data_IF_836056575465
#
_entry.id   IF_836056575465
#
_cell.length_a   1.000
_cell.length_b   1.000
_cell.length_c   1.000
_cell.angle_alpha   90.00
_cell.angle_beta   90.00
_cell.angle_gamma   90.00
#
_symmetry.space_group_name_H-M   'P 1'
#
loop_
_entity.id
_entity.type
_entity.pdbx_description
1 polymer ?
#
# COMPACT_ATOMS: atom_id res chain seq x y z
N UNK A 1 -11.47 -15.39 -16.19
CA UNK A 1 -10.06 -15.70 -16.57
C UNK A 1 -9.66 -14.51 -15.65
N UNK A 2 -9.94 -13.07 -16.07
CA UNK A 2 -9.65 -11.64 -15.59
C UNK A 2 -9.31 -11.91 -13.69
N UNK A 3 -10.94 -12.04 -13.14
CA UNK A 3 -10.99 -12.13 -12.05
C UNK A 3 -10.12 -12.94 -11.28
N UNK A 4 -9.94 -14.04 -11.74
CA UNK A 4 -8.97 -15.46 -11.05
C UNK A 4 -7.53 -14.95 -11.29
N UNK A 5 -7.16 -14.00 -12.36
CA UNK A 5 -5.83 -13.65 -12.47
C UNK A 5 -5.50 -12.14 -11.65
N UNK A 6 -6.38 -11.57 -11.03
CA UNK A 6 -6.30 -10.16 -10.24
C UNK A 6 -6.31 -11.04 -9.09
N UNK A 7 -7.12 -12.45 -8.22
CA UNK A 7 -7.13 -12.31 -7.11
C UNK A 7 -5.40 -13.48 -6.87
N UNK A 8 -5.04 -14.00 -7.97
CA UNK A 8 -3.57 -14.66 -8.17
C UNK A 8 -2.77 -13.46 -7.64
N UNK A 9 -2.63 -12.25 -8.43
CA UNK A 9 -1.50 -11.53 -8.30
C UNK A 9 -2.00 -10.69 -7.09
N UNK A 10 -3.33 -10.63 -6.48
CA UNK A 10 -3.18 -10.15 -5.31
C UNK A 10 -2.56 -10.96 -3.83
N UNK A 11 -3.19 -12.15 -4.36
CA UNK A 11 -2.22 -12.97 -3.41
C UNK A 11 -0.64 -13.75 -3.28
N UNK A 12 -0.10 -13.24 -4.67
CA UNK A 12 1.43 -13.50 -4.23
C UNK A 12 2.12 -11.90 -3.59
N UNK A 13 1.44 -10.71 -4.18
CA UNK A 13 1.49 -9.01 -3.86
C UNK A 13 1.52 -9.57 -2.14
N UNK A 14 0.48 -9.84 -1.88
CA UNK A 14 0.46 -10.27 0.04
C UNK A 14 1.61 -11.31 0.29
N UNK A 15 1.89 -12.01 -0.23
CA UNK A 15 2.40 -13.43 0.12
C UNK A 15 3.85 -12.87 0.19
N UNK A 16 4.94 -11.83 -0.80
CA UNK A 16 5.58 -11.13 -1.12
C UNK A 16 5.80 -10.04 -0.15
N UNK A 17 5.02 -9.46 0.22
CA UNK A 17 5.12 -8.09 1.14
C UNK A 17 5.59 -8.56 2.93
N UNK A 18 4.71 -9.88 2.73
CA UNK A 18 4.05 -10.35 3.72
C UNK A 18 6.16 -10.93 4.85
N UNK A 19 6.76 -11.55 3.38
CA UNK A 19 7.94 -12.19 3.66
C UNK A 19 8.65 -10.61 3.88
N UNK A 20 8.65 -9.82 3.47
CA UNK A 20 9.57 -8.77 4.03
C UNK A 20 9.06 -8.35 5.13
N UNK A 21 7.62 -8.18 5.78
CA UNK A 21 7.23 -7.79 6.81
C UNK A 21 7.90 -8.75 8.51
N UNK A 22 8.24 -10.20 7.90
CA UNK A 22 8.74 -11.07 8.75
C UNK A 22 9.61 -10.27 8.77
N UNK A 23 10.63 -10.03 7.59
CA UNK A 23 12.28 -9.39 8.22
C UNK A 23 12.07 -8.57 8.53
N UNK A 24 11.44 -7.55 8.11
CA UNK A 24 11.44 -6.22 9.18
C UNK A 24 11.05 -6.34 10.66
N UNK A 25 10.13 -7.19 11.14
CA UNK A 25 9.90 -7.33 12.32
C UNK A 25 11.10 -7.96 13.00
N UNK A 26 11.67 -8.92 12.08
CA UNK A 26 12.80 -9.77 12.91
C UNK A 26 13.92 -8.83 13.22
N UNK A 27 14.33 -7.89 12.30
CA UNK A 27 14.81 -6.07 12.57
C UNK A 27 14.55 -5.75 13.22
N UNK A 28 13.99 -5.19 13.67
CA UNK A 28 13.28 -4.49 14.63
C UNK A 28 13.40 -5.14 15.94
N UNK A 29 12.83 -6.69 16.46
CA UNK A 29 13.35 -7.49 17.48
C UNK A 29 14.60 -7.50 17.79
N UNK A 30 15.59 -7.57 16.60
CA UNK A 30 17.10 -7.75 16.99
C UNK A 30 17.86 -6.49 17.64
N UNK A 31 17.21 -5.61 16.84
CA UNK A 31 17.45 -4.03 17.26
C UNK A 31 17.21 -3.73 18.45
N UNK A 32 16.27 -3.94 18.85
CA UNK A 32 15.87 -3.68 20.23
C UNK A 32 16.53 -4.85 20.95
N UNK A 33 16.82 -5.81 20.86
CA UNK A 33 17.74 -6.71 21.53
C UNK A 33 19.43 -6.04 21.65
N UNK A 34 20.06 -5.77 20.53
CA UNK A 34 21.16 -4.74 20.58
C UNK A 34 21.00 -3.43 21.41
N UNK A 35 20.04 -2.54 21.58
CA UNK A 35 20.00 -1.44 22.43
C UNK A 35 20.33 -2.07 23.83
N UNK A 36 19.59 -3.11 24.26
CA UNK A 36 19.36 -3.55 25.20
C UNK A 36 20.60 -4.65 25.93
N UNK A 37 21.77 -4.98 24.97
CA UNK A 37 23.05 -5.22 25.63
C UNK A 37 23.83 -4.23 25.48
N UNK A 38 23.85 -2.82 24.61
CA UNK A 38 24.25 -1.78 24.38
C UNK A 38 23.99 -1.13 25.78
N UNK A 39 22.79 -0.92 26.17
CA UNK A 39 22.63 -0.02 27.15
C UNK A 39 22.98 -0.95 29.04
N UNK A 40 23.08 -1.98 28.81
CA UNK A 40 23.76 -2.79 30.22
C UNK A 40 25.41 -2.64 30.30
N UNK A 41 26.25 -2.60 28.92
CA UNK A 41 27.72 -2.15 28.48
C UNK A 41 27.63 -0.78 28.96
N UNK A 42 27.17 0.29 28.28
CA UNK A 42 27.00 1.38 28.79
C UNK A 42 27.11 2.06 30.20
N UNK A 43 25.69 1.19 31.40
CA UNK A 43 25.24 1.56 32.60
C UNK A 43 25.74 0.69 33.17
N UNK A 44 26.90 0.26 32.80
CA UNK A 44 28.01 -0.82 34.10
C UNK A 44 28.97 0.11 34.32
N UNK A 45 29.38 1.40 33.47
CA UNK A 45 30.39 2.24 34.01
C UNK A 45 30.33 3.19 34.99
N UNK A 46 31.05 3.17 35.89
CA UNK A 46 30.60 3.75 37.20
C UNK A 46 30.43 5.49 37.18
N UNK A 47 30.98 5.95 36.12
CA UNK A 47 31.24 7.29 36.10
C UNK A 47 31.05 7.78 34.18
N UNK A 48 30.07 8.35 33.79
CA UNK A 48 29.99 8.58 31.95
C UNK A 48 28.92 9.51 31.66
N UNK A 49 29.34 10.56 31.94
CA UNK A 49 28.65 11.94 31.62
C UNK A 49 29.67 12.37 30.26
N UNK A 50 30.95 12.25 30.45
CA UNK A 50 31.94 12.16 29.32
C UNK A 50 32.35 10.99 28.38
N UNK A 51 32.06 10.89 27.37
CA UNK A 51 32.34 9.41 26.85
C UNK A 51 32.36 9.62 25.26
N UNK A 52 33.55 9.58 24.73
CA UNK A 52 33.87 9.53 23.43
C UNK A 52 33.48 8.23 22.88
N UNK A 53 32.73 7.70 22.93
CA UNK A 53 31.79 6.43 22.69
C UNK A 53 30.96 6.89 21.28
N UNK A 54 31.08 6.93 20.07
CA UNK A 54 30.21 7.08 18.71
C UNK A 54 29.17 6.41 19.24
N UNK A 55 27.91 7.59 18.61
CA UNK A 55 26.56 6.63 18.87
C UNK A 55 26.06 5.06 17.84
N UNK A 56 25.16 4.94 18.56
CA UNK A 56 25.74 3.24 18.31
C UNK A 56 24.73 2.77 16.49
N UNK A 57 25.27 3.79 15.68
CA UNK A 57 24.72 4.25 14.54
C UNK A 57 24.19 2.59 13.29
N UNK A 58 24.86 1.72 13.85
CA UNK A 58 24.43 0.52 13.37
C UNK A 58 22.93 0.13 13.82
N UNK A 59 22.85 0.36 14.83
CA UNK A 59 21.74 -0.05 16.10
C UNK A 59 20.52 0.50 14.92
N UNK A 60 20.42 1.87 15.29
CA UNK A 60 19.90 3.10 14.73
C UNK A 60 19.64 2.89 13.19
N UNK A 61 20.35 2.30 12.53
CA UNK A 61 20.71 2.35 10.75
C UNK A 61 19.60 0.74 10.77
N UNK A 62 19.60 -0.25 11.34
CA UNK A 62 19.55 -1.67 11.12
C UNK A 62 17.85 -1.47 11.98
N UNK A 63 17.13 -0.94 12.94
CA UNK A 63 16.07 -0.66 13.30
C UNK A 63 15.38 0.46 12.15
N UNK A 64 15.88 1.46 11.74
CA UNK A 64 15.11 2.18 10.60
C UNK A 64 14.70 1.70 9.75
N UNK A 65 15.34 0.51 9.13
CA UNK A 65 15.49 -0.30 8.01
C UNK A 65 14.44 -1.08 8.28
N UNK A 66 14.59 -1.54 9.40
CA UNK A 66 13.20 -2.77 9.72
C UNK A 66 11.70 -2.22 9.86
N UNK A 67 11.97 -0.87 10.66
CA UNK A 67 10.51 0.07 10.38
C UNK A 67 10.31 0.35 9.28
N UNK A 68 11.19 0.36 8.05
CA UNK A 68 10.57 0.83 6.54
C UNK A 68 9.99 -0.25 5.90
N UNK A 69 10.42 -1.08 6.31
CA UNK A 69 10.08 -2.96 6.10
C UNK A 69 8.96 -2.97 6.32
N UNK A 70 8.41 -2.75 7.97
CA UNK A 70 6.96 -3.04 8.01
C UNK A 70 6.00 -1.53 7.38
N UNK A 71 6.46 -0.55 7.73
CA UNK A 71 5.38 0.57 6.48
C UNK A 71 5.32 0.01 4.92
N UNK A 72 6.09 -0.47 4.23
CA UNK A 72 6.22 -1.20 2.33
C UNK A 72 5.43 -2.23 3.23
N UNK A 73 5.44 -3.21 4.10
CA UNK A 73 4.56 -4.13 4.09
C UNK A 73 3.29 -3.84 4.38
N UNK A 74 2.88 -2.89 5.17
CA UNK A 74 1.54 -2.20 5.63
C UNK A 74 0.99 -1.83 4.80
N UNK A 75 1.74 -0.83 3.37
CA UNK A 75 1.56 -0.28 2.80
C UNK A 75 1.00 -1.42 1.23
N UNK A 76 2.04 -2.39 1.29
CA UNK A 76 1.92 -3.33 0.29
C UNK A 76 0.34 -4.21 0.23
N UNK A 77 -0.01 -4.68 1.26
CA UNK A 77 -1.08 -5.39 1.71
C UNK A 77 -2.52 -4.62 1.46
N UNK A 78 -2.70 -2.94 2.01
CA UNK A 78 -3.18 -2.39 1.64
C UNK A 78 -3.49 -1.69 0.21
N UNK A 79 -2.26 -1.94 -0.78
CA UNK A 79 -2.11 -1.75 -1.89
C UNK A 79 -2.99 -2.78 -2.57
N UNK A 80 -2.79 -4.01 -2.21
CA UNK A 80 -2.93 -5.55 -2.35
C UNK A 80 -5.04 -5.72 -2.92
N UNK A 81 -4.96 -5.19 -0.94
CA UNK A 81 -6.63 -5.88 -0.84
C UNK A 81 -7.23 -4.62 -1.31
N UNK A 82 -6.92 -3.35 -1.38
CA UNK A 82 -8.19 -1.85 -2.00
C UNK A 82 -7.83 -2.01 -3.55
N UNK A 83 -7.00 -2.25 -3.78
CA UNK A 83 -6.66 -2.19 -5.43
C UNK A 83 -6.89 -0.79 -6.03
N UNK A 84 -7.10 0.10 -5.20
CA UNK A 84 -7.01 1.59 -5.38
C UNK A 84 -5.75 2.25 -6.02
N UNK A 85 -5.96 3.20 -6.77
CA UNK A 85 -4.70 4.05 -7.31
C UNK A 85 -3.84 4.69 -7.11
N UNK A 86 -4.53 5.47 -5.45
CA UNK A 86 -3.69 5.98 -4.46
C UNK A 86 -2.84 4.87 -3.56
N UNK A 87 -3.14 4.05 -2.98
CA UNK A 87 -2.51 2.93 -2.37
C UNK A 87 -1.98 2.07 -2.42
N UNK A 88 -1.92 1.82 -4.39
CA UNK A 88 -1.21 1.09 -4.97
C UNK A 88 -0.11 2.35 -5.30
N UNK A 89 -0.38 3.79 -5.41
CA UNK A 89 0.59 4.68 -6.10
C UNK A 89 1.70 4.39 -4.85
N UNK A 90 1.34 4.63 -3.34
CA UNK A 90 2.18 4.99 -2.32
C UNK A 90 3.53 3.68 -1.92
N UNK A 91 2.40 2.95 -2.06
CA UNK A 91 3.29 1.60 -2.06
C UNK A 91 4.44 1.36 -3.39
N UNK A 92 4.17 1.57 -4.61
CA UNK A 92 5.26 2.03 -5.39
C UNK A 92 5.71 2.79 -5.62
N UNK A 93 5.80 4.37 -4.65
CA UNK A 93 6.40 5.40 -4.51
C UNK A 93 7.43 4.28 -3.69
N UNK A 94 7.30 3.90 -2.42
CA UNK A 94 8.06 3.21 -1.43
C UNK A 94 9.51 2.34 -2.11
N UNK A 95 8.34 1.33 -2.99
CA UNK A 95 9.67 0.41 -3.56
C UNK A 95 10.67 1.21 -4.02
N UNK A 96 9.99 1.88 -5.12
CA UNK A 96 11.45 2.91 -6.13
C UNK A 96 12.10 3.87 -5.10
N UNK A 97 11.53 4.00 -4.28
CA UNK A 97 12.37 5.35 -3.12
C UNK A 97 13.57 3.82 -2.44
N UNK A 98 13.28 2.57 -2.62
CA UNK A 98 13.70 1.45 -2.13
C UNK A 98 14.95 1.32 -3.03
N UNK A 99 14.90 0.99 -4.69
CA UNK A 99 15.36 0.98 -5.06
C UNK A 99 16.44 1.89 -5.57
N UNK A 100 16.13 3.23 -5.36
CA UNK A 100 16.55 4.65 -5.75
C UNK A 100 17.63 4.60 -4.46
N UNK A 101 17.46 4.29 -3.11
CA UNK A 101 18.69 4.12 -1.83
C UNK A 101 19.59 2.76 -2.51
N UNK A 102 19.20 1.90 -2.49
CA UNK A 102 20.14 0.73 -3.47
C UNK A 102 21.05 0.83 -4.73
N UNK A 103 20.57 1.57 -5.48
CA UNK A 103 21.17 2.03 -6.64
C UNK A 103 22.00 3.08 -6.17
N UNK A 104 21.69 4.27 -4.46
CA UNK A 104 22.79 5.42 -4.56
C UNK A 104 23.96 4.50 -4.13
N UNK A 105 23.45 3.51 -2.60
CA UNK A 105 24.81 2.83 -1.75
C UNK A 105 25.72 2.11 -2.71
N UNK A 106 25.15 1.30 -3.98
CA UNK A 106 25.64 0.71 -5.07
C UNK A 106 26.35 1.63 -5.39
N UNK A 107 26.15 2.53 -6.26
CA UNK A 107 26.99 3.65 -6.80
C UNK A 107 28.00 4.46 -6.11
N UNK A 108 28.05 4.45 -4.67
CA UNK A 108 28.78 5.30 -3.77
C UNK A 108 30.17 4.24 -3.27
N UNK A 109 29.35 2.69 -2.94
CA UNK A 109 30.38 1.81 -2.84
C UNK A 109 31.11 1.65 -3.94
N UNK A 110 31.19 1.59 -5.00
CA UNK A 110 31.46 1.38 -6.44
C UNK A 110 32.22 2.89 -7.15
N UNK A 111 32.45 3.55 -6.69
CA UNK A 111 32.85 5.27 -7.24
C UNK A 111 33.98 5.39 -6.28
N UNK A 112 33.24 5.85 -4.74
CA UNK A 112 34.03 6.67 -3.78
C UNK A 112 34.89 5.33 -3.63
N UNK A 113 36.62 5.50 -3.38
CA UNK A 113 37.65 4.35 -3.28
C UNK A 113 37.45 4.22 -1.47
N UNK A 114 37.01 5.79 -1.23
CA UNK A 114 37.60 5.61 0.56
C UNK A 114 36.31 5.88 1.61
N UNK A 115 34.95 5.03 0.64
CA UNK A 115 33.80 4.64 1.34
C UNK A 115 33.98 4.44 3.00
N UNK A 116 34.77 3.40 3.49
CA UNK A 116 35.09 2.59 4.79
C UNK A 116 35.83 4.12 5.59
N UNK A 117 35.97 4.94 5.04
CA UNK A 117 36.53 6.25 5.90
C UNK A 117 35.07 6.89 6.65
N UNK A 118 34.40 7.17 5.77
CA UNK A 118 33.16 7.45 6.21
C UNK A 118 32.32 7.09 7.66
N UNK A 119 32.80 5.91 8.20
CA UNK A 119 32.17 5.16 9.12
C UNK A 119 33.00 5.51 10.28
N UNK A 120 32.26 5.87 11.73
CA UNK A 120 32.77 6.19 12.62
C UNK A 120 33.71 4.95 13.29
N UNK A 121 34.89 4.98 13.76
CA UNK A 121 36.10 3.91 14.09
C UNK A 121 34.94 2.87 15.12
N UNK A 122 35.27 1.99 14.80
CA UNK A 122 34.40 0.80 15.51
C UNK A 122 35.52 0.36 16.71
N UNK A 123 35.92 0.72 17.84
CA UNK A 123 36.50 -0.13 19.01
C UNK A 123 35.99 -1.15 18.99
N UNK A 124 35.50 -2.16 18.47
CA UNK A 124 34.91 -3.83 19.03
C UNK A 124 35.64 -4.71 17.92
N UNK A 125 36.26 -3.85 17.05
CA UNK A 125 36.47 -4.96 15.79
C UNK A 125 35.54 -5.63 14.51
N UNK A 126 34.44 -5.68 15.23
CA UNK A 126 33.51 -6.65 14.73
C UNK A 126 32.99 -6.16 13.04
N UNK A 127 33.52 -4.59 12.78
CA UNK A 127 33.54 -3.95 11.57
C UNK A 127 34.07 -4.93 10.45
N UNK A 128 35.32 -5.13 10.84
CA UNK A 128 36.51 -5.52 10.06
C UNK A 128 35.89 -7.24 9.94
N UNK A 129 35.37 -7.74 10.85
CA UNK A 129 35.11 -9.13 10.99
C UNK A 129 34.30 -9.12 9.79
N UNK A 130 33.25 -8.23 9.58
CA UNK A 130 32.41 -8.28 9.21
C UNK A 130 32.75 -8.26 7.23
N UNK A 131 33.87 -7.13 7.47
CA UNK A 131 34.31 -7.41 5.81
C UNK A 131 34.99 -8.38 5.39
N UNK A 132 35.89 -8.91 6.51
CA UNK A 132 36.50 -9.86 5.83
C UNK A 132 35.54 -11.60 5.47
N UNK A 133 34.14 -11.45 6.66
CA UNK A 133 33.46 -12.36 5.90
C UNK A 133 32.35 -11.80 4.73
N UNK A 134 32.35 -10.60 4.24
CA UNK A 134 31.92 -10.37 3.15
C UNK A 134 32.61 -10.47 1.97
N UNK A 135 34.31 -10.28 2.04
CA UNK A 135 35.06 -10.11 1.05
C UNK A 135 35.76 -12.42 0.68
N UNK A 136 35.39 -12.32 2.14
CA UNK A 136 34.96 -14.20 1.34
C UNK A 136 34.32 -14.65 0.72
N UNK A 137 32.88 -14.15 1.01
CA UNK A 137 31.75 -14.92 1.13
C UNK A 137 31.16 -14.12 -0.53
N UNK A 138 31.87 -13.46 -1.16
CA UNK A 138 31.55 -12.43 -2.00
C UNK A 138 30.48 -12.87 -3.06
N UNK A 139 30.18 -13.62 -3.55
CA UNK A 139 29.44 -14.46 -5.02
C UNK A 139 28.52 -14.34 -4.22
N UNK A 140 28.42 -15.21 -2.73
CA UNK A 140 26.95 -15.38 -2.01
C UNK A 140 26.52 -13.96 -1.92
N UNK A 141 27.06 -12.78 -1.23
CA UNK A 141 26.54 -11.43 -1.26
C UNK A 141 26.01 -10.73 -2.40
N UNK A 142 26.96 -11.14 -3.76
CA UNK A 142 26.45 -10.83 -4.45
C UNK A 142 24.89 -11.03 -5.44
N UNK A 143 24.62 -12.53 -4.93
CA UNK A 143 23.17 -13.28 -5.57
C UNK A 143 22.60 -12.62 -4.32
N UNK A 144 22.28 -12.43 -3.39
CA UNK A 144 21.70 -12.15 -2.24
C UNK A 144 21.39 -10.76 -2.94
N UNK A 145 22.34 -9.61 -3.18
CA UNK A 145 22.06 -8.12 -3.28
C UNK A 145 20.65 -8.11 -4.80
N UNK A 146 21.45 -9.00 -6.22
CA UNK A 146 20.41 -9.51 -6.96
C UNK A 146 19.32 -10.06 -6.57
N UNK A 147 19.24 -10.69 -5.32
CA UNK A 147 17.45 -10.72 -5.56
C UNK A 147 17.01 -10.27 -4.70
N UNK A 148 17.02 -9.34 -4.06
CA UNK A 148 16.74 -8.17 -3.26
C UNK A 148 16.42 -7.16 -4.53
N UNK A 149 16.92 -6.82 -5.09
CA UNK A 149 16.41 -5.78 -6.09
C UNK A 149 15.60 -6.81 -6.83
N UNK A 150 15.81 -7.88 -7.35
CA UNK A 150 14.43 -8.53 -8.21
C UNK A 150 13.34 -8.95 -7.57
N UNK A 151 13.01 -9.36 -6.38
CA UNK A 151 11.91 -8.83 -5.08
C UNK A 151 10.83 -7.78 -5.29
N UNK A 152 12.12 -6.96 -5.35
CA UNK A 152 11.37 -5.62 -5.54
C UNK A 152 10.81 -5.15 -6.86
N UNK A 153 11.69 -5.32 -7.65
CA UNK A 153 11.14 -5.26 -9.25
C UNK A 153 10.16 -6.25 -9.80
N UNK A 154 9.83 -7.06 -9.17
CA UNK A 154 8.91 -8.12 -9.61
C UNK A 154 7.51 -7.49 -8.59
N UNK A 155 7.92 -7.31 -7.52
CA UNK A 155 6.95 -6.80 -6.23
C UNK A 155 6.62 -5.49 -7.36
N UNK A 156 6.76 -4.39 -7.95
CA UNK A 156 6.46 -3.45 -8.88
C UNK A 156 5.67 -3.84 -9.77
N UNK A 157 6.03 -4.94 -10.72
CA UNK A 157 5.55 -5.19 -11.85
C UNK A 157 4.32 -6.05 -11.85
N UNK A 158 4.14 -7.13 -10.16
CA UNK A 158 2.73 -7.43 -9.43
C UNK A 158 1.54 -6.12 -9.64
N UNK A 159 2.27 -5.11 -9.15
CA UNK A 159 1.50 -3.91 -8.92
C UNK A 159 1.07 -2.93 -10.02
N UNK A 160 1.81 -2.90 -10.93
CA UNK A 160 1.79 -2.16 -12.24
C UNK A 160 0.99 -3.07 -12.62
N UNK A 161 0.61 -4.26 -12.90
CA UNK A 161 -0.06 -5.15 -13.20
C UNK A 161 -2.02 -4.84 -12.41
N UNK A 162 -1.91 -5.47 -11.55
CA UNK A 162 -2.89 -5.15 -10.59
C UNK A 162 -3.46 -3.41 -10.79
N UNK A 163 -2.98 -2.46 -11.13
CA UNK A 163 -3.02 -1.06 -11.21
C UNK A 163 -3.95 -1.16 -13.30
N UNK A 164 -3.13 -1.94 -13.68
CA UNK A 164 -3.69 -2.04 -15.43
C UNK A 164 -5.19 -3.00 -15.73
N UNK A 165 -5.32 -4.04 -14.29
CA UNK A 165 -6.64 -4.48 -14.31
C UNK A 165 -7.66 -3.63 -13.28
N UNK A 166 -7.66 -2.42 -13.09
CA UNK A 166 -8.26 -1.53 -12.74
C UNK A 166 -8.96 -1.77 -11.46
N UNK A 167 -9.81 -0.45 -11.21
CA UNK A 167 -10.89 -1.34 -9.58
C UNK A 167 -11.80 -2.55 -10.03
N UNK A 168 -12.04 -3.15 -9.07
CA UNK A 168 -12.95 -3.89 -8.94
C UNK A 168 -14.30 -3.32 -9.49
N UNK A 169 -15.19 -3.96 -10.45
CA UNK A 169 -16.24 -3.28 -11.07
C UNK A 169 -17.38 -4.00 -10.28
N UNK A 170 -17.39 -4.80 -9.14
CA UNK A 170 -18.17 -5.15 -8.07
C UNK A 170 -18.42 -4.34 -7.08
N UNK A 171 -18.62 -3.60 -7.13
CA UNK A 171 -19.48 -2.50 -6.03
C UNK A 171 -20.54 -2.22 -6.04
N UNK A 172 -21.62 -3.15 -6.73
CA UNK A 172 -22.90 -3.28 -6.50
C UNK A 172 -22.98 -3.88 -5.10
N UNK A 173 -22.88 -3.07 -3.92
CA UNK A 173 -23.24 -4.11 -3.01
C UNK A 173 -25.05 -4.19 -2.57
N UNK A 174 -25.38 -5.19 -2.56
CA UNK A 174 -27.18 -5.12 -2.49
C UNK A 174 -27.68 -4.76 -1.01
N UNK A 175 -26.57 -3.91 -0.48
CA UNK A 175 -27.09 -3.29 1.18
C UNK A 175 -28.32 -2.58 0.66
N UNK A 176 -29.55 -2.50 1.04
CA UNK A 176 -30.21 -1.86 1.36
C UNK A 176 -30.76 -1.18 2.25
N UNK A 177 -29.47 -0.31 2.26
CA UNK A 177 -29.39 0.72 3.84
C UNK A 177 -30.03 1.88 3.02
N UNK A 178 -31.44 2.20 3.19
CA UNK A 178 -32.25 2.78 3.04
C UNK A 178 -31.78 4.61 3.12
N UNK A 179 -31.78 5.03 1.82
CA UNK A 179 -31.04 6.79 1.13
C UNK A 179 -31.59 7.47 2.23
N UNK A 180 -31.23 7.49 3.53
CA UNK A 180 -32.05 8.61 4.92
C UNK A 180 -31.54 10.24 4.71
N UNK A 181 -31.21 10.87 3.67
CA UNK A 181 -30.88 11.69 3.21
C UNK A 181 -32.21 12.01 2.51
N UNK A 182 -32.92 12.57 3.74
CA UNK A 182 -34.23 13.05 3.61
C UNK A 182 -34.36 14.45 2.55
N UNK A 183 -35.13 14.47 1.57
CA UNK A 183 -35.18 15.62 0.41
C UNK A 183 -36.05 16.05 1.76
N UNK A 184 -35.48 17.56 2.43
CA UNK A 184 -36.41 18.20 2.81
C UNK A 184 -37.76 19.33 2.52
N UNK A 185 -37.90 18.96 1.21
CA UNK A 185 -38.65 19.26 0.97
C UNK A 185 -39.61 19.11 -0.05
N UNK A 186 -40.38 18.23 0.19
CA UNK A 186 -41.17 17.02 -0.65
C UNK A 186 -42.22 16.58 0.46
N UNK A 187 -42.79 16.91 0.87
CA UNK A 187 -44.65 16.71 1.34
C UNK A 187 -45.21 17.77 2.23
N UNK A 188 -46.23 18.30 1.20
CA UNK A 188 -47.39 19.04 1.75
C UNK A 188 -48.75 19.01 1.02
N UNK A 189 -50.24 18.28 1.02
CA UNK A 189 -50.90 18.09 -0.16
C UNK A 189 -51.98 18.71 -0.69
N UNK A 190 -52.30 18.82 -1.86
CA UNK A 190 -53.97 19.51 -1.61
C UNK A 190 -55.19 18.73 -1.49
N UNK A 191 -56.40 19.71 -0.58
CA UNK A 191 -57.30 19.44 -0.91
C UNK A 191 -58.12 20.44 -1.12
N UNK A 192 -59.42 20.42 -1.01
CA UNK A 192 -60.68 21.38 -1.24
C UNK A 192 -60.69 22.50 -1.87
N UNK A 193 -61.22 22.75 -3.09
CA UNK A 193 -62.78 23.27 -3.12
C UNK A 193 -63.15 24.62 -3.69
N UNK A 194 -63.69 25.45 -3.93
CA UNK A 194 -64.39 25.03 -5.81
C UNK A 194 -63.61 25.75 -6.60
N UNK A 195 -63.78 26.42 -7.95
CA UNK A 195 -65.12 26.31 -8.28
C UNK A 195 -65.45 25.87 -10.23
N UNK A 196 -66.25 26.22 -10.78
CA UNK A 196 -66.91 26.38 -11.91
C UNK A 196 -66.29 26.64 -13.56
N UNK A 197 -66.38 25.76 -14.39
CA UNK A 197 -66.29 26.20 -15.61
C UNK A 197 -65.33 25.30 -16.56
N UNK A 198 -66.76 24.23 -16.99
CA UNK A 198 -66.43 23.79 -18.33
C UNK A 198 -64.73 22.68 -18.77
N UNK A 199 -64.96 21.36 -19.02
CA UNK A 199 -66.29 20.75 -19.15
C UNK A 199 -65.21 18.96 -19.75
N UNK A 200 -65.80 17.54 -19.00
CA UNK A 200 -65.17 17.18 -19.03
C UNK A 200 -65.57 15.64 -19.94
N UNK A 201 -64.83 14.88 -20.64
CA UNK A 201 -65.12 13.26 -20.98
C UNK A 201 -65.21 13.15 -22.46
N UNK A 202 -63.84 12.39 -22.76
CA UNK A 202 -63.85 11.43 -23.99
C UNK A 202 -65.11 10.19 -23.70
N UNK A 203 -66.28 10.64 -24.59
CA UNK A 203 -66.96 9.12 -24.77
C UNK A 203 -66.74 8.58 -25.77
N UNK A 204 -66.38 7.49 -25.25
CA UNK A 204 -66.78 6.12 -26.27
C UNK A 204 -68.10 5.55 -26.07
N UNK A 205 -69.19 5.95 -27.11
CA UNK A 205 -70.51 5.30 -26.77
C UNK A 205 -70.86 4.74 -28.24
N UNK A 206 -70.61 3.08 -28.38
CA UNK A 206 -71.41 2.59 -29.52
C UNK A 206 -73.03 2.47 -29.74
N UNK A 207 -73.37 2.87 -31.09
CA UNK A 207 -75.08 3.09 -31.57
C UNK A 207 -74.63 2.45 -32.86
N UNK A 208 -75.54 1.67 -33.13
CA UNK A 208 -75.82 1.11 -34.45
C UNK A 208 -77.29 0.84 -34.60
N UNK A 209 -77.81 1.76 -34.97
CA UNK A 209 -79.44 1.50 -36.61
C UNK A 209 -79.54 3.11 -37.60
N UNK A 210 -79.24 2.96 -38.47
CA UNK A 210 -80.04 2.29 -40.01
C UNK A 210 -81.16 3.27 -39.82
N UNK A 211 -81.49 3.80 -41.46
CA UNK A 211 -82.17 4.28 -42.03
C UNK A 211 -81.79 6.05 -41.55
N UNK A 212 -82.47 6.92 -42.68
CA UNK A 212 -83.07 6.55 -44.19
C UNK A 212 -82.47 7.15 -45.35
N UNK A 213 -82.83 7.00 -46.71
CA UNK A 213 -82.73 7.35 -47.90
C UNK A 213 -81.88 9.08 -48.25
N UNK A 214 -81.77 8.96 -49.27
CA UNK A 214 -82.46 9.81 -50.59
C UNK A 214 -81.17 10.93 -51.05
N UNK A 215 -80.36 10.26 -52.25
CA UNK A 215 -79.71 11.43 -53.30
C UNK A 215 -79.84 12.75 -53.24
N UNK A 216 -79.17 13.71 -53.27
CA UNK A 216 -78.62 14.63 -54.18
C UNK A 216 -77.17 15.13 -54.44
#
# INVERSE_FOLDING_TARGET
MVRVLRSCIQSILKLVNSVIGMAGLAMILYSAWMIRVWQRKMGELPFGHDSDYPPPWFIYAFLGLGVTFCVITCSGHVAAETANGCCLYLYMVFVVLLLMVEAAVSVDVFLNRDWEEDFPKDPSGNFDQFKNFIHTNYEMCKWIGLSLVSVQGFSLLLAMILKALGPHQYYDSDDEYCPDRVPLLKNAPSPYIVDQGYGHGPKNDSWIRVSDKTNR
#
